data_IF_521932231263
#
_entry.id   IF_521932231263
#
_cell.length_a   1.000
_cell.length_b   1.000
_cell.length_c   1.000
_cell.angle_alpha   90.00
_cell.angle_beta   90.00
_cell.angle_gamma   90.00
#
_symmetry.space_group_name_H-M   'P 1'
#
loop_
_entity.id
_entity.type
_entity.pdbx_description
1 polymer ?
#
# COMPACT_ATOMS: atom_id res chain seq x y z
N UNK A 1 8.75 -21.91 -25.86
CA UNK A 1 9.45 -21.75 -24.61
C UNK A 1 10.82 -21.46 -24.37
N UNK A 2 11.63 -21.76 -25.09
CA UNK A 2 12.52 -21.08 -24.68
C UNK A 2 12.76 -19.26 -25.17
N UNK A 3 12.15 -18.95 -25.94
CA UNK A 3 12.25 -17.25 -26.01
C UNK A 3 11.72 -16.82 -24.44
N UNK A 4 10.24 -17.25 -24.10
CA UNK A 4 10.11 -16.76 -23.10
C UNK A 4 10.72 -16.79 -21.65
N UNK A 5 11.87 -17.75 -21.96
CA UNK A 5 12.43 -17.98 -20.65
C UNK A 5 13.46 -17.26 -20.95
N UNK A 6 14.16 -17.45 -21.79
CA UNK A 6 15.14 -15.92 -21.76
C UNK A 6 14.53 -14.25 -21.59
N UNK A 7 13.38 -14.12 -21.59
CA UNK A 7 12.62 -12.97 -21.27
C UNK A 7 13.14 -12.88 -19.90
N UNK A 8 12.40 -13.76 -19.17
CA UNK A 8 12.12 -14.15 -17.95
C UNK A 8 13.38 -13.65 -17.23
N UNK A 9 14.26 -14.60 -17.50
CA UNK A 9 15.79 -13.99 -17.26
C UNK A 9 16.03 -13.15 -17.19
N UNK A 10 16.58 -12.26 -18.24
CA UNK A 10 16.77 -10.60 -18.29
C UNK A 10 16.18 -10.00 -17.86
N UNK A 11 14.57 -9.88 -17.21
CA UNK A 11 13.98 -9.48 -16.71
C UNK A 11 14.32 -9.73 -15.35
N UNK A 12 14.54 -10.60 -14.56
CA UNK A 12 14.71 -10.69 -13.65
C UNK A 12 16.35 -9.87 -13.29
N UNK A 13 17.40 -10.58 -14.12
CA UNK A 13 18.44 -10.02 -13.47
C UNK A 13 18.32 -8.74 -14.13
N UNK A 14 17.90 -7.57 -14.59
CA UNK A 14 18.01 -6.36 -14.92
C UNK A 14 17.08 -5.52 -13.87
N UNK A 15 16.59 -6.43 -13.27
CA UNK A 15 15.44 -5.78 -12.10
C UNK A 15 16.28 -5.85 -10.78
N UNK A 16 16.51 -7.20 -10.35
CA UNK A 16 17.51 -7.70 -9.82
C UNK A 16 18.93 -6.67 -9.61
N UNK A 17 19.30 -6.14 -10.67
CA UNK A 17 20.63 -5.28 -10.63
C UNK A 17 20.03 -4.07 -10.45
N UNK A 18 18.88 -3.41 -10.85
CA UNK A 18 18.61 -1.96 -10.63
C UNK A 18 18.20 -1.72 -8.91
N UNK A 19 17.73 -2.84 -8.39
CA UNK A 19 17.46 -3.15 -6.97
C UNK A 19 18.75 -2.66 -6.14
N UNK A 20 19.69 -3.64 -6.56
CA UNK A 20 20.37 -4.01 -5.71
C UNK A 20 21.68 -2.32 -6.03
N UNK A 21 21.84 -1.85 -7.27
CA UNK A 21 22.32 -0.91 -7.37
C UNK A 21 21.54 0.66 -6.57
N UNK A 22 20.50 0.32 -6.22
CA UNK A 22 19.56 1.45 -5.57
C UNK A 22 20.26 1.38 -3.84
N UNK A 23 20.11 -0.11 -3.27
CA UNK A 23 20.53 -0.32 -2.20
C UNK A 23 21.72 0.10 -1.92
N UNK A 24 22.78 -0.04 -2.74
CA UNK A 24 24.54 -0.26 -2.60
C UNK A 24 24.74 1.91 -2.36
N UNK A 25 23.70 2.17 -3.86
CA UNK A 25 24.11 3.62 -3.91
C UNK A 25 23.31 4.67 -2.32
N UNK A 26 22.00 4.33 -2.64
CA UNK A 26 21.17 5.31 -1.88
C UNK A 26 20.73 4.81 -0.28
N UNK A 27 21.12 5.28 0.54
CA UNK A 27 21.16 5.38 2.12
C UNK A 27 19.22 4.58 2.67
N UNK A 28 19.12 4.19 3.10
CA UNK A 28 17.61 3.69 3.91
C UNK A 28 17.09 4.84 4.52
N UNK A 29 16.12 5.09 4.06
CA UNK A 29 15.24 6.04 4.75
C UNK A 29 14.42 5.48 6.15
N UNK A 30 14.03 6.46 6.87
CA UNK A 30 13.67 6.05 8.45
C UNK A 30 12.04 6.44 8.43
N UNK A 31 11.14 5.78 9.41
CA UNK A 31 9.74 6.29 9.12
C UNK A 31 9.93 7.80 9.69
N UNK A 32 9.00 8.48 8.89
CA UNK A 32 9.06 10.12 8.81
C UNK A 32 8.41 10.72 9.83
N UNK A 33 7.86 9.99 11.10
CA UNK A 33 7.76 10.38 12.46
C UNK A 33 7.95 9.67 13.62
N UNK A 34 8.10 10.68 14.58
CA UNK A 34 8.91 9.82 16.28
C UNK A 34 7.83 8.80 16.45
N UNK A 35 6.81 9.08 16.66
CA UNK A 35 5.50 7.93 16.78
C UNK A 35 5.32 6.83 15.98
N UNK A 36 5.73 7.10 14.72
CA UNK A 36 5.68 5.58 13.93
C UNK A 36 7.22 4.61 14.39
N UNK A 37 8.12 5.77 14.49
CA UNK A 37 9.68 5.01 14.69
C UNK A 37 9.39 4.05 16.38
N UNK A 38 8.39 4.71 17.50
CA UNK A 38 8.09 4.17 18.89
C UNK A 38 7.05 3.01 18.53
N UNK A 39 6.31 3.72 17.68
CA UNK A 39 5.20 1.76 17.53
C UNK A 39 6.10 0.78 16.39
N UNK A 40 7.07 0.96 15.63
CA UNK A 40 8.35 -0.02 15.14
C UNK A 40 9.17 -0.43 16.06
N UNK A 41 9.61 0.23 16.90
CA UNK A 41 10.25 -0.29 18.25
C UNK A 41 9.84 -1.59 19.31
N UNK A 42 8.51 -0.99 19.56
CA UNK A 42 7.69 -1.80 20.12
C UNK A 42 7.56 -3.29 19.41
N UNK A 43 7.14 -3.39 18.21
CA UNK A 43 6.92 -4.30 17.04
C UNK A 43 8.44 -5.11 17.39
N UNK A 44 9.11 -4.79 17.09
CA UNK A 44 10.25 -5.19 17.06
C UNK A 44 10.76 -6.18 18.30
N UNK A 45 10.48 -5.11 19.45
CA UNK A 45 10.17 -5.56 20.53
C UNK A 45 9.50 -7.08 21.23
N UNK A 46 8.64 -7.13 19.83
CA UNK A 46 7.14 -7.93 19.94
C UNK A 46 6.49 -7.73 21.08
N UNK A 47 6.05 -6.04 21.50
CA UNK A 47 5.24 -5.89 21.82
C UNK A 47 3.96 -5.55 20.83
N UNK A 48 2.80 -5.42 21.82
CA UNK A 48 1.35 -4.84 21.04
C UNK A 48 1.50 -3.62 21.22
N UNK A 49 0.97 -2.87 19.84
CA UNK A 49 0.82 -1.78 19.49
C UNK A 49 -0.83 -0.77 19.73
N UNK A 50 -1.67 -1.65 20.25
CA UNK A 50 -2.77 -1.69 20.99
C UNK A 50 -3.77 -0.20 20.52
N UNK A 51 -3.10 0.68 21.20
CA UNK A 51 -3.24 2.23 20.79
C UNK A 51 -2.89 3.06 19.53
N UNK A 52 -2.35 2.24 18.53
CA UNK A 52 -2.23 2.72 17.15
C UNK A 52 -3.82 2.92 16.62
N UNK A 53 -3.94 4.34 15.61
CA UNK A 53 -5.05 4.23 14.87
C UNK A 53 -5.13 3.53 13.45
N UNK A 54 -3.30 3.64 13.38
CA UNK A 54 -3.49 3.13 11.69
C UNK A 54 -3.14 2.16 11.48
N UNK A 55 -3.21 1.80 10.19
CA UNK A 55 -2.84 0.00 9.63
C UNK A 55 -1.66 -0.08 10.11
N UNK A 56 -1.47 -1.44 10.52
CA UNK A 56 -0.22 -1.82 11.08
C UNK A 56 0.47 -2.88 10.44
N UNK A 57 -0.12 -3.27 8.86
CA UNK A 57 0.36 -4.39 8.03
C UNK A 57 1.85 -4.03 7.86
N UNK A 58 2.08 -2.45 7.34
CA UNK A 58 3.47 -2.25 6.87
C UNK A 58 4.24 -2.22 8.46
N UNK A 59 4.02 -1.76 9.17
CA UNK A 59 4.64 -1.64 10.28
C UNK A 59 5.44 -3.20 10.55
N UNK A 60 3.96 -3.69 11.20
CA UNK A 60 4.32 -5.41 11.25
C UNK A 60 5.18 -6.20 10.44
N UNK A 61 4.96 -6.30 9.20
CA UNK A 61 5.89 -6.50 8.31
C UNK A 61 7.40 -6.05 8.09
N UNK A 62 7.48 -4.32 8.42
CA UNK A 62 8.55 -4.06 8.54
C UNK A 62 9.40 -4.34 9.82
N UNK A 63 8.83 -4.40 10.94
CA UNK A 63 9.12 -4.80 12.03
C UNK A 63 10.33 -6.34 12.58
N UNK A 64 8.84 -7.17 11.87
CA UNK A 64 9.58 -8.58 11.61
C UNK A 64 11.03 -8.55 10.68
N UNK A 65 11.04 -8.07 9.01
CA UNK A 65 12.02 -7.94 8.39
C UNK A 65 13.14 -7.40 9.25
N UNK A 66 12.74 -6.10 10.03
CA UNK A 66 14.33 -5.58 10.99
C UNK A 66 14.76 -6.69 11.87
N UNK A 67 13.33 -7.27 12.69
CA UNK A 67 14.23 -8.04 13.85
C UNK A 67 14.97 -9.16 12.99
N UNK A 68 14.54 -9.94 11.54
CA UNK A 68 15.26 -10.89 11.41
C UNK A 68 16.73 -10.46 10.44
N UNK A 69 16.69 -9.18 10.14
CA UNK A 69 18.22 -8.83 9.11
C UNK A 69 18.44 -7.20 9.55
N UNK A 70 17.80 -6.90 10.28
CA UNK A 70 18.21 -5.27 10.81
C UNK A 70 17.63 -4.86 9.73
N UNK A 71 18.37 -3.77 9.27
CA UNK A 71 17.16 -2.43 7.70
C UNK A 71 17.56 -2.95 7.03
N UNK A 72 18.67 -3.86 6.52
CA UNK A 72 18.79 -4.82 5.17
C UNK A 72 17.60 -6.21 5.00
N UNK A 73 17.65 -6.35 5.89
CA UNK A 73 16.10 -7.66 5.84
C UNK A 73 15.51 -6.68 5.19
N UNK A 74 14.66 -5.73 5.50
CA UNK A 74 13.42 -4.91 5.28
C UNK A 74 14.17 -4.00 3.59
N UNK A 75 14.88 -3.79 3.23
CA UNK A 75 15.71 -3.69 1.87
C UNK A 75 15.73 -4.57 0.86
N UNK A 76 15.81 -5.88 1.32
CA UNK A 76 16.19 -7.28 0.18
C UNK A 76 14.58 -7.48 0.06
N UNK A 77 13.73 -7.50 1.38
CA UNK A 77 12.42 -8.16 1.26
C UNK A 77 11.68 -7.20 0.07
N UNK A 78 11.66 -5.29 0.21
CA UNK A 78 11.78 -4.46 -0.31
C UNK A 78 12.23 -4.76 -2.08
N UNK A 79 13.14 -4.89 -2.53
CA UNK A 79 14.11 -5.20 -3.84
C UNK A 79 13.35 -6.59 -4.36
N UNK A 80 12.93 -7.71 -3.43
CA UNK A 80 12.66 -8.95 -4.10
C UNK A 80 10.99 -8.41 -4.43
N UNK A 81 10.28 -7.55 -3.89
CA UNK A 81 8.68 -7.52 -4.07
C UNK A 81 9.24 -6.60 -4.96
N UNK A 82 9.93 -5.42 -5.59
CA UNK A 82 10.16 -4.85 -6.56
C UNK A 82 10.60 -5.73 -8.00
N UNK A 83 11.32 -6.82 -7.66
CA UNK A 83 11.68 -7.61 -8.70
C UNK A 83 10.64 -8.70 -9.57
N UNK A 84 9.61 -8.86 -8.60
CA UNK A 84 8.58 -9.43 -8.93
C UNK A 84 7.25 -8.25 -9.11
N UNK A 85 7.76 -7.36 -8.74
CA UNK A 85 6.53 -6.39 -9.93
C UNK A 85 7.04 -6.54 -11.26
N UNK A 86 8.54 -6.37 -11.68
CA UNK A 86 8.70 -6.17 -13.03
C UNK A 86 8.51 -7.70 -13.47
N UNK A 87 8.62 -8.37 -12.84
CA UNK A 87 7.86 -9.98 -13.43
C UNK A 87 6.22 -10.01 -13.74
N UNK A 88 5.49 -9.54 -13.03
CA UNK A 88 4.16 -9.35 -12.81
C UNK A 88 3.46 -8.63 -13.94
N UNK A 89 4.70 -7.73 -14.35
CA UNK A 89 4.08 -6.55 -15.00
C UNK A 89 4.02 -7.54 -16.42
N UNK A 90 5.32 -7.93 -16.63
CA UNK A 90 5.11 -8.69 -17.26
C UNK A 90 4.39 -9.87 -18.20
N UNK A 91 4.27 -10.75 -17.13
CA UNK A 91 3.32 -12.00 -17.20
C UNK A 91 1.66 -11.54 -17.54
N UNK A 92 1.42 -10.21 -16.60
CA UNK A 92 0.25 -9.20 -16.95
C UNK A 92 -0.03 -9.14 -18.42
N UNK A 93 0.92 -8.74 -18.80
CA UNK A 93 0.66 -8.08 -20.35
C UNK A 93 0.70 -9.61 -21.47
N UNK A 94 1.50 -10.19 -21.09
CA UNK A 94 1.69 -11.55 -21.71
C UNK A 94 0.43 -12.07 -22.23
N UNK A 95 -0.33 -12.18 -20.76
CA UNK A 95 -1.82 -13.18 -20.56
C UNK A 95 -2.93 -11.53 -21.17
N UNK A 96 -2.21 -10.84 -21.60
CA UNK A 96 -3.11 -10.26 -22.00
C UNK A 96 -3.25 -9.93 -23.80
N UNK A 97 -2.40 -11.21 -23.97
CA UNK A 97 -1.81 -10.98 -25.33
C UNK A 97 -1.59 -9.84 -25.85
N UNK A 98 -0.71 -9.02 -25.33
CA UNK A 98 0.32 -7.88 -25.88
C UNK A 98 1.35 -8.85 -26.45
N UNK A 99 1.53 -8.28 -27.56
CA UNK A 99 3.18 -8.67 -28.66
C UNK A 99 4.03 -8.71 -27.88
N UNK A 100 5.08 -10.06 -27.77
CA UNK A 100 6.34 -10.27 -26.87
C UNK A 100 7.37 -8.89 -26.89
N UNK A 101 7.40 -8.22 -27.95
CA UNK A 101 8.45 -6.64 -27.65
C UNK A 101 7.70 -5.77 -26.86
N UNK A 102 6.31 -5.29 -27.14
CA UNK A 102 5.85 -4.37 -26.24
C UNK A 102 5.67 -4.71 -24.82
N UNK A 103 5.38 -6.29 -24.41
CA UNK A 103 5.26 -6.82 -22.96
C UNK A 103 6.73 -6.64 -22.40
N UNK A 104 7.96 -6.78 -23.00
CA UNK A 104 9.06 -6.52 -22.31
C UNK A 104 9.33 -5.15 -22.83
N UNK A 105 8.82 -4.17 -23.33
CA UNK A 105 9.20 -2.61 -23.14
C UNK A 105 8.27 -1.95 -22.36
N UNK A 106 7.14 -2.69 -21.61
CA UNK A 106 6.06 -2.72 -20.57
C UNK A 106 7.10 -2.70 -19.39
N UNK A 107 7.52 -3.37 -19.16
CA UNK A 107 7.85 -4.26 -18.08
C UNK A 107 9.15 -3.77 -17.25
N UNK A 108 9.71 -3.41 -18.78
CA UNK A 108 11.45 -2.26 -18.74
C UNK A 108 10.54 -0.86 -18.15
N UNK A 109 9.12 -0.50 -18.83
CA UNK A 109 9.07 0.80 -17.81
C UNK A 109 9.07 0.97 -16.60
N UNK A 110 8.23 -0.25 -16.30
CA UNK A 110 8.04 -0.08 -14.66
C UNK A 110 9.59 -0.50 -13.96
N UNK A 111 10.33 -1.58 -14.25
CA UNK A 111 11.83 -1.28 -13.90
C UNK A 111 12.90 -0.10 -14.00
N UNK A 112 12.16 0.76 -14.65
CA UNK A 112 12.96 1.98 -14.76
C UNK A 112 12.03 3.26 -14.13
N UNK A 113 11.10 2.50 -13.69
CA UNK A 113 10.33 3.99 -13.08
C UNK A 113 10.59 4.22 -11.67
N UNK A 114 11.59 5.74 -11.67
CA UNK A 114 12.24 6.18 -10.74
C UNK A 114 11.76 6.13 -9.15
N UNK A 115 10.23 5.99 -8.90
CA UNK A 115 9.35 6.08 -7.62
C UNK A 115 9.46 4.53 -6.84
N UNK A 116 9.36 3.48 -8.29
CA UNK A 116 9.63 2.07 -7.58
C UNK A 116 10.68 1.84 -7.17
N UNK A 117 11.71 2.49 -7.82
CA UNK A 117 13.29 2.12 -8.24
C UNK A 117 13.72 2.56 -6.59
N UNK A 118 13.21 3.82 -6.27
CA UNK A 118 13.36 4.65 -4.73
C UNK A 118 12.96 3.86 -3.60
N UNK A 119 11.66 3.11 -3.96
CA UNK A 119 10.40 2.47 -3.10
C UNK A 119 11.45 1.14 -2.14
N UNK A 120 12.29 0.74 -2.72
CA UNK A 120 13.09 -0.55 -2.62
C UNK A 120 14.09 -0.47 -1.10
N UNK A 121 14.25 0.85 -1.10
CA UNK A 121 15.18 2.05 -0.15
C UNK A 121 14.35 2.56 0.94
N UNK A 122 12.89 3.05 0.67
CA UNK A 122 12.60 3.94 1.44
C UNK A 122 11.96 3.07 2.70
N UNK A 123 11.43 3.42 3.85
CA UNK A 123 10.86 2.83 4.79
C UNK A 123 8.89 3.42 4.40
N UNK A 124 8.13 3.15 3.54
CA UNK A 124 7.36 3.61 2.70
C UNK A 124 6.60 2.10 2.60
N UNK A 125 5.31 2.21 2.89
CA UNK A 125 4.35 1.41 2.46
C UNK A 125 3.97 1.12 1.00
N UNK A 126 4.68 2.24 0.00
CA UNK A 126 4.39 2.10 -1.49
C UNK A 126 4.62 0.79 -2.31
N UNK A 127 6.12 0.59 -1.66
CA UNK A 127 6.63 -0.59 -2.62
C UNK A 127 5.80 -1.76 -2.57
N UNK A 128 5.47 -2.22 -1.12
CA UNK A 128 4.21 -3.65 -0.55
C UNK A 128 3.10 -3.14 -1.33
N UNK A 129 2.48 -2.04 -1.93
CA UNK A 129 0.88 -1.55 -2.36
C UNK A 129 1.45 -1.64 -3.55
N UNK A 130 2.49 -1.39 -4.31
CA UNK A 130 2.24 -1.37 -6.06
C UNK A 130 2.42 -3.25 -6.30
N UNK A 131 3.35 -4.12 -5.65
CA UNK A 131 3.47 -5.23 -5.40
C UNK A 131 2.37 -5.79 -5.34
N UNK A 132 1.30 -5.47 -4.14
CA UNK A 132 -0.24 -5.97 -4.03
C UNK A 132 -0.63 -5.62 -5.39
N UNK A 133 -0.74 -4.28 -5.97
CA UNK A 133 -1.55 -3.94 -6.97
C UNK A 133 -1.58 -4.49 -8.21
N UNK A 134 0.28 -4.64 -8.43
CA UNK A 134 0.27 -5.53 -9.56
C UNK A 134 0.16 -7.16 -9.38
N UNK A 135 0.09 -7.67 -7.92
CA UNK A 135 -0.24 -9.17 -7.54
C UNK A 135 -1.97 -9.15 -8.23
N UNK A 136 -2.79 -7.59 -8.01
CA UNK A 136 -4.18 -7.58 -8.29
C UNK A 136 -4.70 -7.51 -9.73
N UNK A 137 -3.95 -7.00 -10.61
CA UNK A 137 -4.01 -6.60 -11.73
C UNK A 137 -3.63 -8.07 -12.56
N UNK A 138 -2.84 -8.87 -12.01
CA UNK A 138 -2.79 -10.17 -12.57
C UNK A 138 -3.82 -11.49 -12.18
N UNK A 139 -4.08 -10.62 -11.08
CA UNK A 139 -5.06 -11.84 -10.56
C UNK A 139 -6.48 -11.31 -11.11
N UNK A 140 -6.56 -10.53 -11.75
CA UNK A 140 -8.29 -9.96 -12.34
C UNK A 140 -7.84 -11.06 -13.86
N UNK A 141 -6.22 -10.55 -14.38
CA UNK A 141 -6.65 -10.89 -15.87
C UNK A 141 -6.97 -12.38 -15.69
N UNK A 142 -6.63 -13.17 -14.68
CA UNK A 142 -6.51 -14.98 -14.05
C UNK A 142 -8.24 -15.21 -14.08
N UNK A 143 -8.35 -14.24 -13.12
CA UNK A 143 -9.91 -14.40 -12.70
C UNK A 143 -10.69 -14.22 -13.70
N UNK A 144 -10.32 -13.77 -14.88
CA UNK A 144 -11.39 -13.46 -16.22
C UNK A 144 -10.55 -14.47 -17.12
N UNK A 145 -10.18 -15.33 -17.12
CA UNK A 145 -9.80 -16.07 -17.97
C UNK A 145 -10.27 -17.81 -17.56
N UNK A 146 -10.01 -17.94 -15.94
CA UNK A 146 -10.43 -19.11 -15.42
C UNK A 146 -11.22 -19.31 -14.28
N UNK A 147 -12.11 -17.88 -13.86
CA UNK A 147 -12.65 -17.70 -13.01
C UNK A 147 -12.17 -17.85 -11.62
N UNK A 148 -13.09 -18.77 -10.63
CA UNK A 148 -12.80 -18.61 -9.18
C UNK A 148 -12.33 -20.42 -9.20
N UNK A 149 -11.38 -20.67 -9.78
CA UNK A 149 -10.66 -21.72 -9.63
C UNK A 149 -9.47 -21.94 -8.27
N UNK A 150 -9.74 -22.48 -7.44
CA UNK A 150 -8.92 -23.04 -6.33
C UNK A 150 -7.52 -22.28 -6.29
N UNK A 151 -6.81 -22.31 -7.19
CA UNK A 151 -5.67 -21.27 -7.09
C UNK A 151 -5.80 -20.17 -6.95
N UNK A 152 -6.98 -19.41 -7.98
CA UNK A 152 -7.53 -18.01 -7.63
C UNK A 152 -8.12 -17.80 -6.49
N UNK A 153 -8.73 -18.94 -6.10
CA UNK A 153 -9.45 -18.44 -4.73
C UNK A 153 -8.19 -18.40 -3.52
N UNK A 154 -7.38 -19.16 -3.55
CA UNK A 154 -6.35 -19.44 -2.45
C UNK A 154 -5.55 -17.40 -2.43
N UNK A 155 -5.23 -17.70 -3.74
CA UNK A 155 -4.45 -16.61 -3.62
C UNK A 155 -4.83 -15.03 -3.75
N UNK A 156 -6.16 -15.02 -4.10
CA UNK A 156 -7.26 -13.55 -4.35
C UNK A 156 -7.57 -13.38 -2.69
N UNK A 157 -7.61 -14.52 -1.64
CA UNK A 157 -7.77 -14.70 -0.48
C UNK A 157 -6.56 -14.35 0.50
N UNK A 158 -5.24 -14.59 -0.10
CA UNK A 158 -4.08 -14.42 0.82
C UNK A 158 -4.04 -13.12 0.41
N UNK A 159 -3.65 -12.74 -0.98
CA UNK A 159 -3.33 -11.36 -1.26
C UNK A 159 -4.13 -9.96 -0.80
N UNK A 160 -5.64 -10.31 -1.08
CA UNK A 160 -6.69 -9.53 -0.56
C UNK A 160 -6.42 -9.22 0.71
N UNK A 161 -6.49 -10.48 1.74
CA UNK A 161 -6.05 -10.17 3.07
C UNK A 161 -4.69 -9.09 3.66
N UNK A 162 -3.84 -9.50 2.60
CA UNK A 162 -2.28 -8.72 2.64
C UNK A 162 -2.57 -7.48 2.27
N UNK A 163 -3.69 -6.87 1.04
CA UNK A 163 -3.78 -5.83 1.09
C UNK A 163 -4.81 -4.85 2.08
N UNK A 164 -5.74 -5.33 2.81
CA UNK A 164 -6.48 -4.81 3.28
C UNK A 164 -5.48 -4.53 4.80
N UNK A 165 -4.99 -5.11 5.25
CA UNK A 165 -3.79 -5.27 6.34
C UNK A 165 -2.63 -3.70 5.80
N UNK A 166 -2.02 -4.20 4.61
CA UNK A 166 -1.27 -2.42 3.85
C UNK A 166 -2.22 -1.36 4.15
N UNK A 167 -3.29 -1.29 3.62
CA UNK A 167 -4.24 -0.55 2.83
C UNK A 167 -6.03 -0.71 2.76
N UNK A 168 -6.37 -0.30 3.53
CA UNK A 168 -7.71 -0.75 4.06
C UNK A 168 -8.88 -0.37 2.94
N UNK A 169 -8.37 0.56 2.41
CA UNK A 169 -8.90 0.87 1.23
C UNK A 169 -8.89 0.35 0.26
N UNK A 170 -8.49 -1.01 0.16
CA UNK A 170 -8.23 -2.05 -1.11
C UNK A 170 -9.71 -2.44 -1.43
N UNK A 171 -10.79 -2.31 -0.10
CA UNK A 171 -11.34 -3.11 -0.12
C UNK A 171 -12.40 -2.27 -1.62
N UNK A 172 -12.31 -1.44 -1.85
CA UNK A 172 -12.33 -0.80 -3.18
C UNK A 172 -12.45 -1.71 -4.71
N UNK A 173 -11.39 -2.50 -4.49
CA UNK A 173 -11.06 -3.40 -5.82
C UNK A 173 -11.79 -4.61 -5.76
N UNK A 174 -12.79 -4.63 -4.68
CA UNK A 174 -13.76 -5.92 -4.68
C UNK A 174 -14.66 -6.14 -5.84
N UNK A 175 -15.41 -4.74 -6.14
CA UNK A 175 -16.67 -4.92 -7.30
C UNK A 175 -15.48 -5.73 -8.74
N UNK A 176 -14.39 -4.94 -8.87
CA UNK A 176 -13.72 -5.40 -9.87
C UNK A 176 -13.21 -7.04 -10.49
N UNK A 177 -12.88 -7.35 -8.97
CA UNK A 177 -12.54 -8.81 -8.99
C UNK A 177 -13.49 -9.78 -9.52
N UNK A 178 -15.09 -9.43 -8.52
CA UNK A 178 -16.28 -10.42 -8.76
C UNK A 178 -16.91 -9.91 -10.14
N UNK A 179 -16.33 -8.82 -10.64
CA UNK A 179 -16.93 -8.66 -12.14
C UNK A 179 -15.94 -9.76 -13.16
N UNK A 180 -14.44 -9.56 -13.00
CA UNK A 180 -13.81 -10.65 -13.86
C UNK A 180 -13.80 -12.14 -13.54
N UNK A 181 -14.30 -12.27 -12.18
CA UNK A 181 -14.85 -13.74 -11.49
C UNK A 181 -15.71 -14.62 -12.18
N UNK A 182 -17.23 -13.59 -12.80
CA UNK A 182 -18.41 -13.88 -12.47
C UNK A 182 -18.51 -13.57 -14.31
N UNK A 183 -17.68 -12.89 -14.93
CA UNK A 183 -18.33 -12.40 -15.91
C UNK A 183 -18.46 -13.37 -17.13
N UNK A 184 -19.76 -14.05 -17.57
CA UNK A 184 -19.97 -14.60 -18.90
C UNK A 184 -19.92 -15.84 -18.14
N UNK A 185 -20.32 -15.67 -16.91
CA UNK A 185 -20.25 -17.32 -15.81
C UNK A 185 -21.62 -17.50 -15.58
N UNK A 186 -22.37 -18.62 -15.19
CA UNK A 186 -23.35 -19.14 -14.61
C UNK A 186 -23.22 -18.70 -12.85
N UNK A 187 -23.57 -18.77 -12.16
CA UNK A 187 -23.48 -18.09 -10.50
C UNK A 187 -24.20 -19.86 -9.53
N UNK A 188 -23.24 -20.68 -9.37
CA UNK A 188 -23.63 -21.64 -9.20
C UNK A 188 -22.84 -21.64 -7.11
N UNK A 189 -23.25 -23.04 -6.56
CA UNK A 189 -22.90 -23.04 -5.41
C UNK A 189 -21.52 -23.60 -5.23
N UNK A 190 -20.79 -24.16 -5.96
CA UNK A 190 -19.17 -23.81 -5.75
C UNK A 190 -18.93 -22.77 -5.80
N UNK A 191 -19.64 -21.53 -6.83
CA UNK A 191 -18.43 -20.32 -6.80
C UNK A 191 -19.15 -19.85 -5.70
N UNK A 192 -19.86 -19.91 -4.97
CA UNK A 192 -20.20 -19.22 -3.41
C UNK A 192 -19.17 -20.04 -2.51
N UNK A 193 -19.03 -21.18 -2.59
CA UNK A 193 -18.01 -22.07 -1.92
C UNK A 193 -16.36 -21.24 -1.92
N UNK A 194 -16.44 -21.08 -3.09
CA UNK A 194 -14.85 -20.13 -3.34
C UNK A 194 -14.56 -18.76 -3.09
N UNK A 195 -15.64 -18.07 -3.40
CA UNK A 195 -15.50 -16.68 -2.48
C UNK A 195 -15.49 -16.71 -1.30
N UNK A 196 -16.81 -17.93 -0.41
CA UNK A 196 -16.55 -18.22 1.00
C UNK A 196 -14.87 -18.24 1.43
N UNK A 197 -14.29 -19.40 0.99
CA UNK A 197 -12.26 -19.53 1.17
C UNK A 197 -12.14 -18.44 1.18
N UNK A 198 -12.51 -17.60 0.12
CA UNK A 198 -11.87 -16.83 -0.16
C UNK A 198 -11.55 -15.58 0.81
N UNK A 199 -12.85 -15.50 1.75
CA UNK A 199 -13.25 -14.53 2.17
C UNK A 199 -12.60 -14.98 3.88
N UNK A 200 -12.47 -16.51 4.24
CA UNK A 200 -12.15 -16.79 5.41
C UNK A 200 -10.80 -16.42 5.41
N UNK A 201 -10.19 -16.84 4.08
CA UNK A 201 -8.54 -16.88 4.15
C UNK A 201 -8.19 -15.85 4.45
N UNK A 202 -8.79 -14.40 3.87
CA UNK A 202 -8.27 -13.00 3.58
C UNK A 202 -8.43 -12.31 5.46
N UNK A 203 -10.17 -12.94 6.08
CA UNK A 203 -10.22 -13.02 7.60
C UNK A 203 -9.16 -13.26 8.35
N UNK A 204 -8.84 -14.81 7.78
CA UNK A 204 -7.74 -15.22 9.08
C UNK A 204 -5.95 -14.57 9.16
N UNK A 205 -5.76 -13.83 7.56
CA UNK A 205 -4.41 -13.61 7.61
C UNK A 205 -4.81 -11.73 8.48
N UNK A 206 -5.96 -11.19 8.48
CA UNK A 206 -6.24 -10.04 9.07
C UNK A 206 -6.22 -10.49 10.54
N UNK A 207 -7.23 -11.33 10.88
CA UNK A 207 -7.07 -11.97 12.26
C UNK A 207 -6.06 -12.44 12.95
N UNK A 208 -5.11 -12.86 12.15
CA UNK A 208 -3.25 -13.25 12.64
C UNK A 208 -2.81 -12.24 13.12
N UNK A 209 -2.60 -10.78 12.07
CA UNK A 209 -1.98 -9.98 12.45
C UNK A 209 -2.62 -8.85 13.54
N UNK A 210 -3.55 -8.48 13.09
CA UNK A 210 -4.28 -7.69 13.74
C UNK A 210 -4.95 -7.38 15.60
N UNK A 211 -5.29 -9.12 15.10
CA UNK A 211 -5.13 -9.60 17.15
C UNK A 211 -4.64 -9.62 17.72
N UNK A 212 -3.08 -10.07 17.32
CA UNK A 212 -2.15 -9.89 18.49
C UNK A 212 -1.36 -8.48 18.11
N UNK A 213 -1.17 -8.06 17.35
CA UNK A 213 -0.58 -6.51 17.85
C UNK A 213 -1.88 -5.14 17.82
N UNK A 214 -2.76 -5.43 18.51
CA UNK A 214 -3.95 -4.57 18.36
C UNK A 214 -4.55 -4.81 19.82
N UNK A 215 -4.48 -6.44 20.25
CA UNK A 215 -5.32 -6.63 20.85
C UNK A 215 -7.04 -6.84 20.70
N UNK A 216 -7.47 -6.19 19.63
CA UNK A 216 -8.85 -6.15 18.90
C UNK A 216 -8.84 -6.17 17.45
N UNK A 217 -9.62 -7.46 16.94
CA UNK A 217 -10.09 -7.21 15.53
C UNK A 217 -10.53 -5.71 15.03
N UNK A 218 -9.89 -4.88 14.63
CA UNK A 218 -10.02 -3.76 13.81
C UNK A 218 -9.42 -3.30 12.65
N UNK A 219 -10.33 -3.26 11.20
CA UNK A 219 -9.38 -3.55 10.08
C UNK A 219 -9.66 -2.12 9.67
N UNK A 220 -11.20 -1.21 10.13
CA UNK A 220 -11.43 -0.05 9.92
C UNK A 220 -11.88 0.48 10.88
N UNK A 221 -10.78 1.62 11.19
CA UNK A 221 -10.88 2.26 12.27
C UNK A 221 -11.43 3.70 12.02
N UNK A 222 -12.21 3.97 12.75
CA UNK A 222 -13.49 4.86 12.51
C UNK A 222 -12.93 6.41 12.81
N UNK A 223 -11.98 6.60 13.73
CA UNK A 223 -11.20 7.46 14.02
C UNK A 223 -9.93 7.97 13.23
N UNK A 224 -9.14 7.00 12.83
CA UNK A 224 -8.34 6.90 11.63
C UNK A 224 -8.94 7.32 10.15
N UNK A 225 -10.37 7.16 10.17
CA UNK A 225 -10.78 7.55 8.76
C UNK A 225 -11.32 9.03 9.04
N UNK A 226 -11.75 9.46 9.84
CA UNK A 226 -12.35 10.56 9.95
C UNK A 226 -11.19 11.82 10.20
N UNK A 227 -10.23 11.26 10.75
CA UNK A 227 -8.90 11.76 10.99
C UNK A 227 -8.05 11.82 9.57
N UNK A 228 -8.29 10.60 9.20
CA UNK A 228 -7.68 10.71 7.35
C UNK A 228 -8.52 12.00 6.24
N UNK A 229 -9.73 11.68 6.33
CA UNK A 229 -11.06 12.71 6.06
C UNK A 229 -10.54 14.33 6.02
N UNK A 230 -10.09 14.61 7.46
CA UNK A 230 -9.89 15.78 8.07
C UNK A 230 -8.69 16.67 7.31
N UNK A 231 -7.32 15.43 7.33
CA UNK A 231 -6.50 16.05 6.95
C UNK A 231 -6.42 16.25 5.65
N UNK A 232 -7.65 15.54 4.63
CA UNK A 232 -7.21 16.13 3.15
C UNK A 232 -8.36 16.92 2.58
N UNK A 233 -9.35 16.95 3.49
CA UNK A 233 -10.02 17.88 2.95
C UNK A 233 -10.87 19.28 4.09
N UNK A 234 -9.29 20.41 4.05
CA UNK A 234 -9.99 21.52 4.60
C UNK A 234 -8.94 22.76 3.88
N UNK A 235 -9.10 23.80 4.21
CA UNK A 235 -9.13 25.19 4.02
C UNK A 235 -7.32 25.18 3.59
N UNK A 236 -5.89 24.45 4.31
CA UNK A 236 -4.96 24.48 4.31
C UNK A 236 -4.52 23.06 3.36
N UNK A 237 -5.36 21.77 3.00
CA UNK A 237 -5.11 21.49 2.26
C UNK A 237 -4.60 21.24 0.74
N UNK A 238 -5.09 22.25 -0.18
CA UNK A 238 -4.52 22.34 -1.14
C UNK A 238 -3.51 22.98 -0.94
N UNK A 239 -2.74 24.20 -0.13
CA UNK A 239 -1.89 24.51 -0.16
C UNK A 239 -0.45 23.53 0.29
N UNK A 240 -0.77 22.57 1.43
CA UNK A 240 0.12 21.68 1.96
C UNK A 240 -0.01 20.53 0.50
N UNK A 241 -0.48 20.25 -0.62
CA UNK A 241 -0.29 19.12 -1.62
C UNK A 241 0.80 20.20 -2.40
N UNK A 242 0.37 21.71 -2.84
CA UNK A 242 1.59 22.35 -3.55
C UNK A 242 3.03 22.68 -2.79
N UNK A 243 2.77 22.25 -1.54
CA UNK A 243 3.95 22.47 -0.74
C UNK A 243 4.70 21.21 -0.23
N UNK A 244 4.35 19.97 -0.36
CA UNK A 244 4.66 19.11 0.69
C UNK A 244 4.73 18.06 0.03
N UNK A 245 4.91 17.76 -1.22
CA UNK A 245 4.14 16.92 -2.35
C UNK A 245 3.47 15.76 -2.24
N UNK A 246 2.47 15.35 -2.88
CA UNK A 246 1.84 14.26 -3.45
C UNK A 246 1.17 13.60 -1.66
N UNK A 247 1.91 13.75 -0.93
CA UNK A 247 0.94 13.42 0.54
C UNK A 247 0.09 14.93 0.79
N UNK A 248 -0.80 15.16 1.46
CA UNK A 248 -1.44 15.59 2.22
C UNK A 248 -0.95 16.51 3.08
N UNK A 249 -0.85 17.85 3.30
CA UNK A 249 -0.22 18.02 4.62
C UNK A 249 0.46 17.16 5.88
N UNK A 250 1.55 17.80 6.50
CA UNK A 250 2.25 16.73 7.85
C UNK A 250 0.77 16.74 8.45
N UNK A 251 0.49 16.18 8.81
CA UNK A 251 -0.75 15.59 10.04
C UNK A 251 -0.88 16.51 11.03
N UNK A 252 0.38 16.88 12.11
CA UNK A 252 0.28 17.58 13.01
C UNK A 252 0.00 19.31 12.67
N UNK A 253 0.64 19.50 11.59
CA UNK A 253 0.93 20.62 10.94
C UNK A 253 -0.91 21.41 10.80
N UNK A 254 -1.56 20.21 9.73
CA UNK A 254 -2.68 20.59 9.30
C UNK A 254 -3.50 20.96 10.60
N UNK A 255 -3.51 19.55 11.48
CA UNK A 255 -4.17 19.75 12.74
C UNK A 255 -3.95 20.76 14.05
N UNK A 256 -3.03 20.82 14.26
CA UNK A 256 -2.50 22.49 14.49
C UNK A 256 -3.11 23.77 14.13
N UNK A 257 -3.17 24.20 12.59
CA UNK A 257 -3.87 24.83 12.72
C UNK A 257 -5.41 24.88 12.09
N UNK A 258 -5.88 24.11 12.04
CA UNK A 258 -7.10 23.69 12.67
C UNK A 258 -7.64 23.83 14.56
N UNK A 259 -6.28 23.95 14.98
CA UNK A 259 -6.71 24.09 16.23
C UNK A 259 -7.62 22.79 17.21
N UNK A 260 -7.30 21.95 16.23
CA UNK A 260 -7.85 20.17 16.69
C UNK A 260 -6.65 19.64 17.58
N UNK A 261 -6.84 18.98 18.30
CA UNK A 261 -6.00 18.20 19.33
C UNK A 261 -5.25 16.80 18.43
N UNK A 262 -4.24 16.94 17.91
CA UNK A 262 -3.25 15.96 17.62
C UNK A 262 -3.63 14.93 18.72
N UNK A 263 -4.03 13.77 19.25
CA UNK A 263 -4.11 12.79 19.93
C UNK A 263 -3.36 11.81 19.73
N UNK A 264 -1.87 11.97 19.97
CA UNK A 264 -0.58 11.35 19.86
C UNK A 264 -0.82 9.97 19.23
N UNK A 265 -0.84 9.35 20.49
CA UNK A 265 -0.56 7.65 20.02
C UNK A 265 -2.07 6.86 21.09
N UNK A 266 -3.34 7.69 21.85
CA UNK A 266 -4.05 7.15 23.06
C UNK A 266 -5.13 6.42 22.31
N UNK A 267 -5.66 6.62 21.49
CA UNK A 267 -7.53 6.49 21.98
C UNK A 267 -7.97 6.72 20.54
N UNK A 268 -9.12 5.02 20.19
CA UNK A 268 -9.88 5.79 18.69
C UNK A 268 -11.28 6.70 19.67
N UNK A 269 -10.63 7.94 19.65
CA UNK A 269 -12.00 8.41 20.05
C UNK A 269 -12.92 8.42 19.19
N UNK A 270 -14.36 8.48 20.18
CA UNK A 270 -15.53 8.77 18.55
C UNK A 270 -15.77 9.95 19.34
N UNK A 271 -15.70 11.58 20.09
CA UNK A 271 -15.87 12.39 20.16
C UNK A 271 -14.84 12.97 19.10
N UNK A 272 -13.46 12.65 19.46
CA UNK A 272 -12.30 13.14 18.19
C UNK A 272 -12.81 12.94 16.71
N UNK A 273 -13.08 11.49 16.80
CA UNK A 273 -13.27 11.34 15.17
C UNK A 273 -14.95 12.11 14.73
N UNK A 274 -15.85 12.54 15.38
CA UNK A 274 -16.96 13.54 15.31
C UNK A 274 -16.11 14.44 14.84
N UNK A 275 -15.43 15.38 15.54
CA UNK A 275 -14.77 16.57 15.42
C UNK A 275 -14.00 16.67 14.12
N UNK A 276 -13.21 15.94 13.96
CA UNK A 276 -12.78 15.63 12.37
C UNK A 276 -13.78 15.34 11.07
N UNK A 277 -14.47 14.84 11.49
CA UNK A 277 -15.53 14.48 10.79
C UNK A 277 -16.27 15.91 10.16
N UNK A 278 -16.92 16.60 11.21
CA UNK A 278 -17.59 18.18 11.15
C UNK A 278 -16.52 19.17 10.02
N UNK A 279 -15.03 18.94 10.48
CA UNK A 279 -14.62 19.96 9.91
C UNK A 279 -14.70 19.61 8.31
N UNK A 280 -14.17 18.13 7.88
CA UNK A 280 -14.26 17.91 6.37
C UNK A 280 -15.41 18.41 5.93
N UNK A 281 -16.63 17.38 6.37
CA UNK A 281 -17.94 17.96 5.82
C UNK A 281 -18.00 19.67 6.22
N UNK A 282 -18.04 20.51 7.00
CA UNK A 282 -18.37 21.78 6.39
C UNK A 282 -17.48 22.48 5.52
N UNK A 283 -16.23 22.34 5.25
CA UNK A 283 -15.57 22.26 4.74
C UNK A 283 -16.10 22.02 2.93
N UNK A 284 -16.57 20.68 2.71
CA UNK A 284 -17.22 20.36 1.49
C UNK A 284 -18.54 21.03 1.28
N UNK A 285 -19.33 21.32 1.80
CA UNK A 285 -20.80 22.43 2.31
C UNK A 285 -20.72 23.61 2.07
N UNK A 286 -19.61 24.00 2.45
CA UNK A 286 -19.23 25.11 2.97
C UNK A 286 -18.55 26.17 1.29
N UNK A 287 -17.72 25.37 0.56
CA UNK A 287 -16.57 25.22 -0.30
C UNK A 287 -16.54 24.26 -1.63
N UNK A 288 -17.82 23.87 -1.97
CA UNK A 288 -17.80 22.81 -2.92
C UNK A 288 -16.72 22.92 -4.48
N UNK A 289 -16.84 24.16 -4.86
CA UNK A 289 -15.85 24.21 -5.94
C UNK A 289 -14.37 24.27 -5.65
N UNK A 290 -13.34 24.77 -4.47
CA UNK A 290 -12.86 24.75 -3.44
C UNK A 290 -12.17 22.87 -3.78
N UNK A 291 -13.57 22.21 -3.21
CA UNK A 291 -13.69 20.74 -2.80
C UNK A 291 -13.15 19.51 -3.91
N UNK A 292 -13.77 20.21 -5.22
CA UNK A 292 -13.47 19.78 -6.76
C UNK A 292 -12.09 20.20 -6.85
N UNK A 293 -11.29 21.16 -6.53
CA UNK A 293 -10.42 21.71 -7.18
C UNK A 293 -9.09 21.06 -6.39
N UNK A 294 -9.58 20.69 -5.30
CA UNK A 294 -8.73 19.97 -3.86
C UNK A 294 -8.50 18.16 -4.64
N UNK A 295 -9.42 17.77 -5.69
CA UNK A 295 -9.98 16.44 -5.47
C UNK A 295 -9.03 16.36 -6.67
N UNK A 296 -9.40 17.23 -7.70
CA UNK A 296 -8.45 17.68 -9.14
C UNK A 296 -6.85 17.45 -9.14
N UNK A 297 -6.85 18.37 -7.75
CA UNK A 297 -5.37 18.35 -7.34
C UNK A 297 -4.53 16.87 -7.01
N UNK A 298 -5.74 16.18 -6.35
CA UNK A 298 -4.88 14.83 -5.84
C UNK A 298 -5.00 13.80 -7.08
N UNK A 299 -5.65 14.06 -8.17
CA UNK A 299 -5.38 12.80 -9.10
C UNK A 299 -4.53 13.85 -10.04
N UNK A 300 -4.41 14.91 -10.32
CA UNK A 300 -2.90 15.23 -10.76
C UNK A 300 -2.16 14.71 -10.47
N UNK A 301 -1.52 15.11 -8.91
CA UNK A 301 -0.69 14.71 -8.05
C UNK A 301 0.37 13.64 -8.65
N UNK A 302 -1.10 12.67 -8.51
CA UNK A 302 -0.46 10.87 -9.12
C UNK A 302 0.73 10.84 -9.68
N UNK A 303 0.32 11.51 -10.53
CA UNK A 303 1.66 11.40 -12.11
C UNK A 303 3.14 12.72 -11.32
N UNK A 304 2.91 13.67 -10.59
CA UNK A 304 4.19 13.74 -10.48
C UNK A 304 5.16 12.94 -9.64
N UNK A 305 6.19 12.67 -9.94
CA UNK A 305 7.30 12.12 -9.09
C UNK A 305 7.69 12.55 -7.69
N UNK A 306 7.85 11.67 -7.11
CA UNK A 306 8.35 12.43 -5.37
C UNK A 306 9.72 11.95 -5.38
N UNK A 307 10.64 13.10 -5.39
CA UNK A 307 11.91 12.62 -5.67
C UNK A 307 12.63 13.49 -4.54
N UNK A 308 11.94 14.01 -4.00
CA UNK A 308 12.54 14.66 -2.44
C UNK A 308 12.93 14.05 -0.40
N UNK A 309 12.19 13.24 -0.57
CA UNK A 309 12.47 12.16 0.39
C UNK A 309 13.91 11.27 0.30
N UNK A 310 14.52 11.85 -0.73
CA UNK A 310 15.75 11.06 -0.32
C UNK A 310 16.73 11.60 0.62
N UNK A 311 16.42 13.12 0.90
CA UNK A 311 17.72 13.71 2.10
C UNK A 311 16.89 13.69 3.52
N UNK A 312 15.81 13.76 3.87
CA UNK A 312 15.41 13.29 5.73
C UNK A 312 15.25 11.92 6.28
N UNK A 313 16.44 12.15 7.02
CA UNK A 313 16.57 10.81 7.83
C UNK A 313 16.89 9.75 7.82
N UNK A 314 18.42 9.86 7.44
CA UNK A 314 19.11 8.24 7.16
C UNK A 314 19.36 7.77 8.18
N UNK A 315 18.56 6.06 7.86
CA UNK A 315 18.70 5.15 8.99
C UNK A 315 20.10 5.02 9.42
N UNK A 316 20.80 4.81 10.50
CA UNK A 316 21.99 4.32 11.02
C UNK A 316 21.75 2.69 10.04
N UNK A 317 23.05 1.95 9.64
CA UNK A 317 23.51 0.80 9.25
C UNK A 317 23.25 -0.31 9.87
N UNK A 318 22.80 0.07 11.36
CA UNK A 318 22.62 -0.80 12.49
C UNK A 318 22.08 -0.51 12.91
N UNK A 319 20.67 -1.35 13.26
CA UNK A 319 19.14 -0.61 14.48
C UNK A 319 20.05 -1.99 15.50
#
# INVERSE_FOLDING_TARGET
MRKRFLDLMILLLVAAAIALAAILVVHPSMPESPERIEVLRRIIAGQSVAYTPYPVGYLELAGHLIRAGGMRGLEMAQAAMYTLMVLLAYLTLSDLKVPRPWSLWGALAVAFFPTLMLSAVRFQDTCVSCFLMCVFAWLVVRLKRDGLSWMNTITGGAFFGASLLIRPNAVTLIPIALWAALRGRRFAAAQCTSLAVALALATAILAAVIVPAKGRFVVFDQYYAAYTLANGTHEHAFEGMLRDYNSEMRMSQSLHELGLPFAVLDRSDPVLAKEYREVAWSFIREYPLRYIGLETAKVLNLFRPDLRNVDHSFAPRRW
#
